data_IF_739248683752
#
_entry.id   IF_739248683752
#
_cell.length_a   1.000
_cell.length_b   1.000
_cell.length_c   1.000
_cell.angle_alpha   90.00
_cell.angle_beta   90.00
_cell.angle_gamma   90.00
#
_symmetry.space_group_name_H-M   'P 1'
#
loop_
_entity.id
_entity.type
_entity.pdbx_description
1 polymer ?
#
# COMPACT_ATOMS: atom_id res chain seq x y z
N UNK A 1 7.79 2.77 -18.06
CA UNK A 1 8.20 2.07 -16.43
C UNK A 1 7.39 2.68 -15.65
N UNK A 2 6.77 2.68 -14.43
CA UNK A 2 5.69 3.72 -13.62
C UNK A 2 6.88 4.63 -13.14
N UNK A 3 6.28 5.68 -13.20
CA UNK A 3 6.20 7.02 -12.23
C UNK A 3 5.93 7.59 -11.60
N UNK A 4 6.40 7.92 -10.10
CA UNK A 4 5.29 8.28 -9.07
C UNK A 4 5.97 9.95 -9.03
N UNK A 5 5.13 11.05 -8.89
CA UNK A 5 5.49 12.25 -8.54
C UNK A 5 4.84 12.14 -7.24
N UNK A 6 6.10 12.84 -6.43
CA UNK A 6 5.97 13.17 -5.06
C UNK A 6 6.35 14.37 -4.34
N UNK A 7 5.22 14.49 -3.40
CA UNK A 7 5.22 15.92 -3.21
C UNK A 7 5.18 15.86 -1.49
N UNK A 8 5.89 16.49 -0.68
CA UNK A 8 6.12 16.00 0.69
C UNK A 8 6.21 14.81 1.21
N UNK A 9 7.01 13.72 0.36
CA UNK A 9 6.83 12.71 0.53
C UNK A 9 5.60 11.86 0.50
N UNK A 10 4.26 12.45 -0.26
CA UNK A 10 3.71 11.80 -0.66
C UNK A 10 3.42 11.46 -1.96
N UNK A 11 2.85 10.48 -3.00
CA UNK A 11 2.26 10.26 -4.08
C UNK A 11 1.66 11.02 -4.82
N UNK A 12 1.91 12.11 -5.29
CA UNK A 12 0.64 13.02 -5.98
C UNK A 12 0.07 12.53 -7.26
N UNK A 13 0.81 11.67 -7.99
CA UNK A 13 0.39 11.49 -9.19
C UNK A 13 1.20 9.93 -9.26
N UNK A 14 0.65 9.33 -10.48
CA UNK A 14 1.48 7.70 -11.11
C UNK A 14 0.95 7.80 -12.22
N UNK A 15 2.15 7.90 -13.41
CA UNK A 15 1.76 7.67 -14.86
C UNK A 15 3.07 6.44 -15.31
N UNK A 16 2.58 5.95 -16.50
CA UNK A 16 3.11 4.93 -17.06
C UNK A 16 3.91 5.86 -18.53
N UNK A 17 4.88 5.83 -18.53
CA UNK A 17 5.91 6.75 -19.57
C UNK A 17 7.12 5.88 -19.39
N UNK A 18 8.16 6.68 -20.40
CA UNK A 18 9.31 5.98 -20.67
C UNK A 18 9.96 8.04 -19.77
N UNK A 19 11.67 7.55 -19.83
CA UNK A 19 12.37 8.53 -18.80
C UNK A 19 12.15 9.95 -19.33
N UNK A 20 12.37 9.61 -20.98
CA UNK A 20 12.33 10.97 -21.69
C UNK A 20 11.08 11.99 -21.68
N UNK A 21 9.63 11.50 -20.99
CA UNK A 21 8.39 11.91 -21.21
C UNK A 21 8.28 12.50 -19.92
N UNK A 22 8.77 11.70 -18.91
CA UNK A 22 8.98 12.34 -17.44
C UNK A 22 9.78 13.26 -17.57
N UNK A 23 11.46 13.50 -17.72
CA UNK A 23 12.45 14.42 -17.85
C UNK A 23 11.99 15.49 -18.00
N UNK A 24 10.39 15.86 -19.32
CA UNK A 24 10.29 17.23 -19.81
C UNK A 24 9.09 17.21 -18.66
N UNK A 25 8.41 16.82 -17.48
CA UNK A 25 7.42 17.33 -16.75
C UNK A 25 8.21 18.12 -15.28
N UNK A 26 7.08 19.33 -14.90
CA UNK A 26 7.21 19.97 -13.88
C UNK A 26 7.22 18.66 -12.42
N UNK A 27 8.23 18.65 -11.00
CA UNK A 27 7.99 17.70 -10.15
C UNK A 27 9.17 16.75 -9.95
N UNK A 28 9.25 16.48 -8.80
CA UNK A 28 9.66 15.15 -8.56
C UNK A 28 8.98 13.86 -8.60
N UNK A 29 9.99 13.61 -9.93
CA UNK A 29 9.38 11.91 -10.74
C UNK A 29 10.37 10.84 -10.42
N UNK A 30 9.87 9.77 -9.43
CA UNK A 30 10.57 8.69 -9.07
C UNK A 30 10.08 7.16 -9.52
N UNK A 31 11.37 6.66 -10.61
CA UNK A 31 11.28 5.19 -11.33
C UNK A 31 10.37 4.61 -10.41
N UNK A 32 9.45 3.69 -10.22
CA UNK A 32 8.15 2.47 -9.35
C UNK A 32 8.34 1.48 -10.04
N UNK A 33 7.59 0.39 -9.51
CA UNK A 33 6.99 -0.68 -10.13
C UNK A 33 5.20 -0.13 -9.61
N UNK A 34 4.75 -0.19 -10.94
CA UNK A 34 3.27 -0.15 -11.26
C UNK A 34 2.65 -0.86 -9.65
N UNK A 35 2.88 -2.47 -9.78
CA UNK A 35 2.47 -3.00 -8.37
C UNK A 35 2.56 -2.37 -6.91
N UNK A 36 3.08 -1.59 -6.76
CA UNK A 36 3.57 -1.25 -5.86
C UNK A 36 3.66 0.17 -5.32
N UNK A 37 3.10 0.75 -6.07
CA UNK A 37 2.60 2.41 -5.93
C UNK A 37 1.26 3.04 -6.16
N UNK A 38 0.97 3.62 -5.47
CA UNK A 38 -0.64 4.26 -5.61
C UNK A 38 -0.71 5.70 -5.51
N UNK A 39 -1.37 7.23 -6.00
CA UNK A 39 -1.90 7.84 -5.04
C UNK A 39 -2.25 8.21 -3.95
N UNK A 40 -1.30 8.84 -2.80
CA UNK A 40 -1.54 8.66 -1.66
C UNK A 40 -0.41 7.92 -0.85
N UNK A 41 0.45 7.10 -1.26
CA UNK A 41 1.36 6.52 -0.70
C UNK A 41 2.18 7.47 -0.12
N UNK A 42 3.27 6.73 0.57
CA UNK A 42 4.41 7.63 0.99
C UNK A 42 5.64 7.21 0.62
N UNK A 43 6.09 7.89 0.03
CA UNK A 43 7.47 7.71 -0.48
C UNK A 43 8.51 7.46 0.77
N UNK A 44 9.26 6.89 0.93
CA UNK A 44 10.69 5.87 1.63
C UNK A 44 11.53 6.30 0.97
N UNK A 45 12.71 7.17 1.18
CA UNK A 45 13.92 7.43 0.62
C UNK A 45 14.65 6.17 0.95
N UNK A 46 15.43 5.68 -0.52
CA UNK A 46 15.82 4.63 -0.40
C UNK A 46 15.02 3.33 -0.17
N UNK A 47 14.19 2.85 0.02
CA UNK A 47 13.49 1.81 0.48
C UNK A 47 12.51 1.86 -0.21
N UNK A 48 11.48 2.49 -0.71
CA UNK A 48 10.43 2.26 -1.64
C UNK A 48 9.25 3.13 -1.49
N UNK A 49 7.95 2.04 -2.20
CA UNK A 49 6.34 3.15 -1.18
C UNK A 49 5.83 2.62 -0.63
N UNK A 50 4.82 2.81 0.80
CA UNK A 50 3.92 1.90 1.40
C UNK A 50 2.38 2.78 1.68
N UNK A 51 1.48 2.57 1.49
CA UNK A 51 0.45 3.07 1.67
C UNK A 51 -0.10 3.78 3.11
N UNK A 52 -0.95 4.65 3.43
CA UNK A 52 -1.57 4.96 4.54
C UNK A 52 -1.50 3.44 5.50
N UNK A 53 -1.79 3.75 6.54
CA UNK A 53 -1.63 2.99 7.68
C UNK A 53 -3.25 2.50 7.63
N UNK A 54 -3.89 0.98 7.22
CA UNK A 54 -5.06 0.86 7.23
C UNK A 54 -5.86 0.65 8.25
N UNK A 55 -5.20 0.26 9.48
CA UNK A 55 -5.64 0.52 11.18
C UNK A 55 -4.72 1.04 12.41
N UNK A 56 -4.86 1.17 12.77
CA UNK A 56 -3.90 1.63 14.29
C UNK A 56 -3.18 0.51 14.83
N UNK A 57 -3.56 -0.73 14.73
CA UNK A 57 -2.97 -1.59 15.43
C UNK A 57 -1.90 -2.52 14.55
N UNK A 58 -2.03 -1.90 13.27
CA UNK A 58 -1.04 -2.82 12.27
C UNK A 58 0.27 -2.18 12.46
N UNK A 59 1.36 -2.73 11.67
CA UNK A 59 2.63 -2.36 12.17
C UNK A 59 3.27 -2.48 10.70
N UNK A 60 3.45 -1.13 10.34
CA UNK A 60 4.57 -1.33 8.92
C UNK A 60 5.74 -2.63 8.98
N UNK A 61 6.09 -3.46 7.99
CA UNK A 61 7.14 -4.60 8.26
C UNK A 61 8.03 -3.18 7.25
N UNK A 62 9.16 -2.96 7.83
CA UNK A 62 10.05 -1.88 7.73
C UNK A 62 11.03 -2.48 6.41
N UNK A 63 11.44 -4.25 6.00
CA UNK A 63 11.63 -4.86 4.96
C UNK A 63 10.92 -5.13 3.80
N UNK A 64 9.50 -4.90 4.00
CA UNK A 64 8.42 -5.62 2.58
C UNK A 64 7.62 -4.29 2.42
N UNK A 65 7.63 -3.20 3.25
CA UNK A 65 7.10 -2.17 3.39
C UNK A 65 5.58 -2.27 3.22
N UNK A 66 4.93 -3.31 3.72
CA UNK A 66 3.97 -4.02 3.70
C UNK A 66 3.20 -3.99 5.24
N UNK A 67 1.99 -3.28 5.65
CA UNK A 67 1.15 -3.15 6.81
C UNK A 67 0.99 -4.77 7.13
N UNK A 68 1.67 -4.75 8.51
CA UNK A 68 1.18 -6.95 8.82
C UNK A 68 0.48 -6.46 10.13
N UNK A 69 -1.05 -7.08 9.88
CA UNK A 69 -2.02 -7.37 11.09
C UNK A 69 -0.93 -8.03 12.33
N UNK A 70 -1.92 -7.58 13.39
CA UNK A 70 -0.89 -8.30 14.43
C UNK A 70 -1.87 -9.42 14.82
N UNK A 71 -2.31 -10.07 13.82
CA UNK A 71 -2.86 -11.23 14.14
C UNK A 71 -3.25 -11.93 13.14
N UNK A 72 -2.68 -13.01 12.58
CA UNK A 72 -2.72 -13.90 11.02
C UNK A 72 -4.40 -14.13 10.80
N UNK A 73 -4.81 -13.71 10.14
CA UNK A 73 -6.43 -13.86 9.16
C UNK A 73 -6.22 -15.64 9.40
N UNK A 74 -7.32 -15.81 9.91
CA UNK A 74 -8.14 -17.38 9.71
C UNK A 74 -8.19 -17.89 8.60
N UNK A 75 -8.41 -19.24 8.14
CA UNK A 75 -8.79 -19.96 6.84
C UNK A 75 -9.67 -19.55 5.87
N UNK A 76 -9.40 -18.43 4.96
CA UNK A 76 -10.00 -17.53 4.07
C UNK A 76 -10.49 -18.34 2.71
N UNK A 77 -10.54 -19.98 2.96
CA UNK A 77 -10.69 -20.73 1.61
C UNK A 77 -12.27 -20.43 1.41
N UNK A 78 -12.93 -20.94 2.55
CA UNK A 78 -14.61 -20.29 2.47
C UNK A 78 -15.46 -19.61 3.52
N UNK A 79 -14.54 -18.70 3.84
CA UNK A 79 -14.64 -17.41 5.00
C UNK A 79 -13.95 -16.12 4.56
N UNK A 80 -14.80 -15.07 4.54
CA UNK A 80 -14.67 -13.78 4.52
C UNK A 80 -14.46 -12.80 5.97
N UNK A 81 -13.15 -12.85 6.34
CA UNK A 81 -13.05 -11.92 7.15
C UNK A 81 -12.83 -10.49 7.60
N UNK A 82 -13.69 -9.69 8.38
CA UNK A 82 -13.07 -8.40 8.04
C UNK A 82 -12.05 -8.02 10.00
N UNK A 83 -11.50 -7.28 9.76
CA UNK A 83 -10.55 -6.84 10.83
C UNK A 83 -11.35 -6.30 11.50
N UNK A 84 -11.67 -6.37 12.50
CA UNK A 84 -12.57 -5.27 13.52
C UNK A 84 -11.46 -4.86 14.86
N UNK A 85 -11.07 -3.63 14.56
CA UNK A 85 -9.83 -2.80 15.28
C UNK A 85 -10.45 -2.15 16.89
N UNK A 86 -11.66 -2.72 16.91
CA UNK A 86 -11.75 -1.97 18.49
C UNK A 86 -11.77 -3.58 19.55
N UNK A 87 -12.02 -4.59 19.08
CA UNK A 87 -11.64 -6.23 19.61
C UNK A 87 -10.35 -6.63 18.96
N UNK A 88 -9.80 -6.10 18.33
CA UNK A 88 -8.27 -6.46 17.55
C UNK A 88 -8.12 -7.87 16.91
N UNK A 89 -9.62 -8.44 16.01
CA UNK A 89 -9.43 -9.64 15.99
C UNK A 89 -10.77 -9.37 14.66
N UNK A 90 -10.28 -10.80 13.72
CA UNK A 90 -11.27 -10.89 12.78
C UNK A 90 -12.86 -11.56 12.98
N UNK A 91 -13.29 -10.28 12.70
CA UNK A 91 -15.04 -11.32 12.81
C UNK A 91 -15.27 -11.98 11.40
N UNK A 92 -15.66 -13.14 11.51
CA UNK A 92 -16.25 -13.39 10.28
C UNK A 92 -17.30 -12.62 9.53
N UNK A 93 -17.03 -12.43 8.17
CA UNK A 93 -18.32 -11.24 7.60
C UNK A 93 -19.23 -12.30 6.68
N UNK A 94 -18.56 -13.03 6.10
CA UNK A 94 -19.75 -14.33 5.24
C UNK A 94 -18.60 -15.68 5.40
N UNK A 95 -19.56 -16.67 5.06
CA UNK A 95 -19.72 -17.83 4.95
C UNK A 95 -19.91 -18.41 3.94
N UNK A 96 -19.34 -18.55 2.79
CA UNK A 96 -20.22 -19.80 1.74
C UNK A 96 -20.87 -20.76 2.02
N UNK A 97 -20.45 -21.77 2.80
CA UNK A 97 -21.20 -22.67 3.29
C UNK A 97 -21.89 -22.60 4.78
N UNK A 98 -22.48 -21.12 5.19
CA UNK A 98 -23.51 -21.38 6.22
C UNK A 98 -24.69 -21.34 5.20
#
# INVERSE_FOLDING_TARGET
MAYAKIENTIVTDVIMADADFVANLEGDWIECDETLVGIGDIHCEGRGFYGAKPFPSWKLDKETLKWVCPKVCPDTATKLYNWDEASRSWVLWYDAEA
#
